data_IF_386888340815
#
_entry.id   IF_386888340815
#
_cell.length_a   1.000
_cell.length_b   1.000
_cell.length_c   1.000
_cell.angle_alpha   90.00
_cell.angle_beta   90.00
_cell.angle_gamma   90.00
#
_symmetry.space_group_name_H-M   'P 1'
#
loop_
_entity.id
_entity.type
_entity.pdbx_description
1 polymer ?
#
# COMPACT_ATOMS: atom_id res chain seq x y z
N UNK A 1 26.72 -10.41 -9.31
CA UNK A 1 26.23 -9.28 -9.69
C UNK A 1 25.02 -9.25 -10.90
N UNK A 2 25.25 -9.72 -12.19
CA UNK A 2 23.90 -9.79 -12.69
C UNK A 2 22.97 -11.08 -12.44
N UNK A 3 23.68 -12.38 -12.65
CA UNK A 3 22.68 -13.00 -11.81
C UNK A 3 22.16 -12.78 -10.53
N UNK A 4 22.82 -12.27 -9.28
CA UNK A 4 21.84 -11.80 -8.06
C UNK A 4 21.36 -11.23 -8.57
N UNK A 5 21.27 -9.90 -9.29
CA UNK A 5 20.42 -8.90 -9.68
C UNK A 5 18.81 -9.43 -11.05
N UNK A 6 19.26 -9.95 -11.66
CA UNK A 6 18.29 -11.06 -12.23
C UNK A 6 17.17 -11.81 -11.07
N UNK A 7 17.49 -12.29 -10.07
CA UNK A 7 17.39 -12.85 -9.17
C UNK A 7 16.56 -12.36 -8.57
N UNK A 8 16.90 -11.40 -8.37
CA UNK A 8 16.30 -10.23 -7.04
C UNK A 8 15.07 -9.77 -8.05
N UNK A 9 15.19 -9.53 -9.23
CA UNK A 9 14.07 -8.88 -9.95
C UNK A 9 13.02 -10.09 -10.01
N UNK A 10 13.13 -11.39 -10.33
CA UNK A 10 12.61 -12.03 -10.26
C UNK A 10 11.58 -12.60 -8.91
N UNK A 11 12.42 -13.07 -7.87
CA UNK A 11 11.72 -12.41 -6.60
C UNK A 11 10.72 -11.26 -6.47
N UNK A 12 11.51 -10.13 -7.19
CA UNK A 12 10.24 -8.86 -6.66
C UNK A 12 8.96 -8.90 -7.40
N UNK A 13 9.23 -9.78 -8.35
CA UNK A 13 8.15 -9.75 -9.35
C UNK A 13 7.32 -10.99 -8.92
N UNK A 14 7.70 -11.70 -8.26
CA UNK A 14 6.94 -13.02 -7.68
C UNK A 14 6.29 -12.60 -6.21
N UNK A 15 6.76 -11.36 -5.41
CA UNK A 15 6.89 -11.50 -4.05
C UNK A 15 5.65 -10.57 -4.45
N UNK A 16 5.32 -9.29 -5.52
CA UNK A 16 4.86 -8.03 -5.89
C UNK A 16 3.07 -9.38 -6.68
N UNK A 17 3.25 -10.44 -7.07
CA UNK A 17 2.19 -10.96 -7.42
C UNK A 17 1.60 -11.73 -6.06
N UNK A 18 2.45 -12.41 -5.37
CA UNK A 18 1.92 -12.99 -4.21
C UNK A 18 1.50 -12.08 -3.12
N UNK A 19 1.84 -10.98 -3.06
CA UNK A 19 1.20 -10.31 -1.82
C UNK A 19 0.18 -9.49 -2.84
N UNK A 20 -0.28 -9.65 -4.30
CA UNK A 20 -1.66 -8.89 -4.10
C UNK A 20 -2.63 -9.98 -4.27
N UNK A 21 -2.43 -11.62 -4.75
CA UNK A 21 -2.87 -12.41 -4.77
C UNK A 21 -3.24 -13.19 -3.06
N UNK A 22 -2.51 -13.00 -2.00
CA UNK A 22 -2.31 -12.80 -0.50
C UNK A 22 -3.68 -12.10 -0.02
N UNK A 23 -3.13 -10.51 -0.27
CA UNK A 23 -4.51 -9.62 -0.02
C UNK A 23 -5.61 -9.61 -0.66
N UNK A 24 -5.53 -10.42 -2.10
CA UNK A 24 -6.93 -10.75 -2.38
C UNK A 24 -7.38 -11.70 -1.74
N UNK A 25 -6.75 -12.82 -1.60
CA UNK A 25 -7.24 -13.52 -0.67
C UNK A 25 -8.28 -13.39 0.72
N UNK A 26 -7.08 -13.25 1.48
CA UNK A 26 -7.34 -12.70 3.22
C UNK A 26 -8.34 -11.19 3.23
N UNK A 27 -8.04 -10.31 1.85
CA UNK A 27 -8.91 -9.28 2.42
C UNK A 27 -10.17 -9.20 1.35
N UNK A 28 -9.97 -9.36 -0.48
CA UNK A 28 -10.88 -9.09 -0.86
C UNK A 28 -12.48 -10.28 -1.20
N UNK A 29 -11.22 -11.37 -0.87
CA UNK A 29 -12.86 -12.17 -0.90
C UNK A 29 -14.04 -12.29 0.32
N UNK A 30 -13.06 -11.95 1.71
CA UNK A 30 -14.03 -11.78 2.98
C UNK A 30 -15.61 -10.77 2.33
N UNK A 31 -16.57 -11.46 2.75
CA UNK A 31 -17.60 -11.34 1.83
C UNK A 31 -17.98 -9.86 3.31
N UNK A 32 -17.27 -9.59 4.24
CA UNK A 32 -17.54 -8.55 5.23
C UNK A 32 -16.82 -7.57 4.56
N UNK A 33 -15.71 -7.80 3.81
CA UNK A 33 -14.94 -6.54 3.32
C UNK A 33 -16.09 -6.26 2.14
N UNK A 34 -16.47 -7.12 1.04
CA UNK A 34 -17.54 -6.72 0.23
C UNK A 34 -18.16 -6.07 1.02
N UNK A 35 -19.05 -6.43 1.42
CA UNK A 35 -20.52 -5.54 1.98
C UNK A 35 -20.30 -4.17 2.27
N UNK A 36 -19.37 -3.97 3.13
CA UNK A 36 -18.58 -3.11 3.62
C UNK A 36 -18.47 -2.43 2.78
N UNK A 37 -17.63 -2.74 2.03
CA UNK A 37 -17.18 -1.59 0.54
C UNK A 37 -18.02 -1.26 0.03
N UNK A 38 -19.23 -2.36 -0.18
CA UNK A 38 -20.23 -1.59 -1.48
C UNK A 38 -21.07 -0.64 -0.55
N UNK A 39 -21.51 -0.77 0.97
CA UNK A 39 -22.00 0.28 1.90
C UNK A 39 -21.33 1.79 1.66
N UNK A 40 -20.00 1.96 2.10
CA UNK A 40 -19.52 3.44 1.83
C UNK A 40 -19.22 3.64 0.52
N UNK A 41 -19.16 3.26 -0.66
CA UNK A 41 -19.49 3.63 -1.94
C UNK A 41 -20.80 4.27 -1.99
N UNK A 42 -21.87 3.64 -1.88
CA UNK A 42 -22.89 3.72 -1.67
C UNK A 42 -23.33 5.31 -0.98
N UNK A 43 -23.26 5.18 0.20
CA UNK A 43 -23.02 5.94 1.23
C UNK A 43 -22.33 7.51 0.85
N UNK A 44 -20.91 6.90 0.34
CA UNK A 44 -20.33 8.38 0.25
C UNK A 44 -20.49 8.96 -1.11
N UNK A 45 -20.86 8.27 -1.99
CA UNK A 45 -21.67 9.05 -3.29
C UNK A 45 -23.00 9.60 -2.79
N UNK A 46 -23.89 9.19 -1.98
CA UNK A 46 -25.07 9.90 -1.74
C UNK A 46 -24.71 11.12 -0.79
N UNK A 47 -23.96 11.04 -0.06
CA UNK A 47 -22.96 12.30 0.92
C UNK A 47 -22.70 13.58 -0.06
N UNK A 48 -22.02 12.94 -1.27
CA UNK A 48 -21.16 13.70 -1.95
C UNK A 48 -22.59 14.77 -2.98
N UNK A 49 -23.61 14.20 -3.45
CA UNK A 49 -24.88 14.72 -4.09
C UNK A 49 -25.40 15.43 -3.70
N UNK A 50 -25.54 15.34 -1.71
CA UNK A 50 -26.30 16.14 -0.37
C UNK A 50 -25.43 17.18 -0.67
N UNK A 51 -24.29 17.04 -0.52
CA UNK A 51 -23.21 18.15 -0.17
C UNK A 51 -23.12 19.15 -1.31
N UNK A 52 -23.47 18.64 -2.62
CA UNK A 52 -23.41 19.83 -3.52
C UNK A 52 -24.95 20.32 -3.76
N UNK A 53 -25.53 19.56 -3.35
CA UNK A 53 -27.35 20.32 -2.97
C UNK A 53 -27.81 21.17 -1.84
N UNK A 54 -27.07 20.96 -0.79
CA UNK A 54 -26.64 21.12 0.76
C UNK A 54 -26.21 23.22 0.57
N UNK A 55 -25.16 22.93 -0.19
CA UNK A 55 -23.86 24.19 -0.27
C UNK A 55 -24.82 25.32 -0.87
N UNK A 56 -25.82 25.13 -2.10
CA UNK A 56 -26.70 26.07 -2.24
C UNK A 56 -27.94 26.27 -1.31
N UNK A 57 -28.00 25.94 -0.01
CA UNK A 57 -29.13 25.95 0.75
C UNK A 57 -28.56 26.69 2.43
N UNK A 58 -28.60 27.54 2.99
CA UNK A 58 -28.60 27.89 4.20
C UNK A 58 -29.20 27.28 5.40
N UNK A 59 -29.86 26.29 5.30
CA UNK A 59 -30.91 25.63 6.22
C UNK A 59 -30.13 24.59 7.34
N UNK A 60 -29.88 25.37 8.28
CA UNK A 60 -29.27 24.69 9.67
C UNK A 60 -29.48 23.35 10.23
N UNK A 61 -30.81 22.83 9.59
CA UNK A 61 -30.94 21.75 9.83
C UNK A 61 -31.29 20.78 8.41
N UNK A 62 -30.60 20.92 7.47
CA UNK A 62 -30.19 20.01 6.54
C UNK A 62 -28.88 20.13 6.53
N UNK A 63 -27.67 20.87 7.13
CA UNK A 63 -26.76 21.01 7.61
C UNK A 63 -26.12 19.66 9.06
N UNK A 64 -27.01 19.52 10.41
CA UNK A 64 -26.98 18.61 10.74
C UNK A 64 -27.44 17.34 10.42
N UNK A 65 -28.28 17.28 9.58
CA UNK A 65 -28.77 15.92 9.47
C UNK A 65 -27.36 15.86 8.57
N UNK A 66 -26.85 16.21 7.65
CA UNK A 66 -25.81 15.87 6.85
C UNK A 66 -23.93 15.58 8.25
N UNK A 67 -24.42 16.43 8.69
CA UNK A 67 -22.74 16.04 9.87
C UNK A 67 -23.69 15.14 10.22
N UNK A 68 -24.75 14.10 10.74
CA UNK A 68 -25.19 12.75 11.13
C UNK A 68 -24.52 11.62 10.36
N UNK A 69 -24.74 12.09 8.79
CA UNK A 69 -24.39 11.19 7.72
C UNK A 69 -22.78 11.04 7.67
N UNK A 70 -22.03 12.09 7.82
CA UNK A 70 -20.88 12.40 7.64
C UNK A 70 -20.20 11.26 8.86
N UNK A 71 -20.78 11.27 10.20
CA UNK A 71 -20.43 10.75 11.12
C UNK A 71 -20.66 9.23 10.99
N UNK A 72 -21.83 8.86 10.57
CA UNK A 72 -22.11 6.69 10.64
C UNK A 72 -21.38 7.05 9.19
N UNK A 73 -20.78 7.86 8.10
CA UNK A 73 -20.10 6.92 7.01
C UNK A 73 -18.37 6.58 7.50
N UNK A 74 -17.91 7.78 8.46
CA UNK A 74 -17.10 7.71 9.23
C UNK A 74 -16.79 6.71 10.17
N UNK A 75 -17.99 5.61 10.50
CA UNK A 75 -17.99 4.97 11.16
C UNK A 75 -17.90 3.29 10.72
N UNK A 76 -18.26 3.59 9.34
CA UNK A 76 -18.54 2.40 8.53
C UNK A 76 -17.45 2.35 7.91
N UNK A 77 -16.40 3.56 7.27
CA UNK A 77 -14.57 3.43 6.78
C UNK A 77 -14.03 3.19 8.07
N UNK A 78 -14.21 2.95 9.29
CA UNK A 78 -13.76 3.12 10.29
C UNK A 78 -13.64 1.19 10.16
N UNK A 79 -14.91 0.78 9.93
CA UNK A 79 -15.21 -0.93 10.24
C UNK A 79 -14.17 -1.62 9.00
N UNK A 80 -14.46 -0.83 7.91
CA UNK A 80 -14.04 -1.09 6.28
C UNK A 80 -12.68 -1.28 7.00
N UNK A 81 -12.08 -0.46 7.77
CA UNK A 81 -10.55 0.10 7.65
C UNK A 81 -9.46 -1.01 8.62
N UNK A 82 -10.49 -1.56 9.65
CA UNK A 82 -10.15 -2.84 11.16
C UNK A 82 -9.91 -4.00 9.93
N UNK A 83 -11.47 -4.00 8.98
CA UNK A 83 -11.12 -5.39 8.57
C UNK A 83 -10.14 -5.60 7.55
N UNK A 84 -9.65 -4.72 6.86
CA UNK A 84 -8.11 -4.05 5.98
C UNK A 84 -7.43 -4.75 6.81
N UNK A 85 -7.43 -3.73 7.85
CA UNK A 85 -6.11 -3.97 8.93
C UNK A 85 -5.33 -5.21 9.16
N UNK A 86 -6.77 -6.12 9.80
CA UNK A 86 -6.58 -7.27 10.25
C UNK A 86 -5.58 -8.50 9.15
N UNK A 87 -6.49 -8.56 8.33
CA UNK A 87 -5.68 -9.32 7.38
C UNK A 87 -4.68 -8.68 6.71
N UNK A 88 -4.33 -7.40 6.57
CA UNK A 88 -2.96 -6.51 5.97
C UNK A 88 -1.88 -6.76 6.82
N UNK A 89 -2.11 -7.34 8.28
CA UNK A 89 -1.18 -7.02 9.44
C UNK A 89 -0.77 -8.65 9.33
N UNK A 90 -1.43 -9.41 8.64
CA UNK A 90 -1.45 -11.32 8.49
C UNK A 90 -0.35 -11.08 7.43
N UNK A 91 -0.42 -10.81 6.40
CA UNK A 91 0.17 -10.75 5.13
C UNK A 91 1.91 -9.73 5.56
N UNK A 92 1.46 -9.04 6.82
CA UNK A 92 2.46 -8.18 6.43
C UNK A 92 3.68 -9.39 7.29
N UNK A 93 3.21 -10.04 8.39
CA UNK A 93 4.29 -11.12 8.91
C UNK A 93 4.91 -11.82 7.66
N UNK A 94 3.79 -12.73 6.99
CA UNK A 94 4.20 -13.42 6.08
C UNK A 94 5.51 -13.22 5.19
N UNK A 95 5.14 -11.76 4.90
CA UNK A 95 6.15 -10.66 4.01
C UNK A 95 7.37 -10.48 5.11
N UNK A 96 6.95 -10.16 5.94
CA UNK A 96 8.43 -10.04 6.97
C UNK A 96 9.51 -10.91 6.87
N UNK A 97 8.69 -12.39 7.28
CA UNK A 97 9.10 -13.51 7.28
C UNK A 97 10.14 -14.02 5.68
N UNK A 98 9.47 -13.56 4.96
CA UNK A 98 10.51 -13.60 3.71
C UNK A 98 11.27 -12.45 2.97
N UNK A 99 10.93 -11.64 3.55
CA UNK A 99 12.03 -10.33 3.61
C UNK A 99 13.65 -11.02 4.71
N UNK A 100 13.09 -11.08 5.77
CA UNK A 100 14.04 -11.59 6.55
C UNK A 100 15.08 -12.80 5.61
N UNK A 101 14.30 -13.91 5.49
CA UNK A 101 14.71 -14.91 4.57
C UNK A 101 16.10 -14.30 3.73
N UNK A 102 15.02 -13.35 2.40
CA UNK A 102 16.08 -13.27 1.21
C UNK A 102 17.29 -11.71 1.85
N UNK A 103 17.54 -11.65 2.95
CA UNK A 103 17.93 -10.26 3.70
C UNK A 103 19.47 -11.20 3.91
N UNK A 104 18.98 -12.18 4.67
CA UNK A 104 20.12 -13.39 4.87
C UNK A 104 20.80 -14.00 3.93
N UNK A 105 19.89 -14.28 2.90
CA UNK A 105 20.33 -14.82 1.81
C UNK A 105 21.32 -14.40 0.81
N UNK A 106 20.92 -12.66 0.96
CA UNK A 106 21.97 -11.90 -0.15
C UNK A 106 22.77 -10.97 1.05
N UNK A 107 23.01 -11.28 2.18
CA UNK A 107 23.62 -10.64 3.04
C UNK A 107 25.23 -10.52 2.53
N UNK A 108 25.98 -9.33 2.72
CA UNK A 108 27.20 -8.82 2.42
C UNK A 108 27.68 -8.79 1.05
N UNK A 109 26.65 -9.06 0.17
CA UNK A 109 26.44 -9.59 -1.43
C UNK A 109 26.29 -8.15 -2.27
N UNK A 110 27.44 -7.50 -2.85
CA UNK A 110 27.40 -6.24 -4.00
C UNK A 110 26.85 -7.01 -5.11
N UNK A 111 25.04 -6.36 -5.10
CA UNK A 111 23.92 -6.82 -6.13
C UNK A 111 24.41 -5.82 -7.76
N UNK A 112 24.72 -4.98 -6.76
CA UNK A 112 24.73 -3.77 -8.34
C UNK A 112 25.69 -2.73 -7.88
N UNK A 113 25.91 -1.82 -9.18
CA UNK A 113 26.88 -0.78 -9.01
C UNK A 113 25.91 0.00 -9.64
N UNK A 114 25.92 1.16 -8.74
CA UNK A 114 24.80 2.78 -9.28
C UNK A 114 25.85 3.60 -10.22
N UNK A 115 25.83 4.09 -11.04
CA UNK A 115 26.55 5.23 -11.72
C UNK A 115 26.56 6.51 -11.07
N UNK A 116 26.07 6.48 -9.74
CA UNK A 116 26.14 8.02 -9.14
C UNK A 116 26.10 7.69 -7.63
N UNK A 117 26.28 8.27 -6.79
CA UNK A 117 26.82 8.01 -5.42
C UNK A 117 25.06 8.83 -4.63
N UNK A 118 24.29 7.78 -4.26
CA UNK A 118 23.34 8.39 -3.59
C UNK A 118 23.07 9.13 -2.57
N UNK A 119 21.81 9.90 -2.47
CA UNK A 119 21.75 11.05 -2.14
C UNK A 119 22.00 10.79 -0.64
N UNK A 120 22.61 11.19 0.44
CA UNK A 120 22.80 10.94 1.62
C UNK A 120 21.67 9.95 3.08
N UNK A 121 20.36 10.92 2.70
CA UNK A 121 19.41 10.11 2.91
C UNK A 121 18.50 8.41 2.44
N UNK A 122 18.78 8.30 1.18
CA UNK A 122 19.10 6.86 0.39
C UNK A 122 20.18 6.09 0.64
N UNK A 123 21.16 6.83 1.22
CA UNK A 123 22.43 5.95 1.29
C UNK A 123 22.41 5.39 2.38
N UNK A 124 21.75 5.57 3.33
CA UNK A 124 21.60 4.06 4.24
C UNK A 124 20.81 2.84 3.79
N UNK A 125 19.91 3.03 2.90
CA UNK A 125 19.15 2.02 2.58
C UNK A 125 19.94 1.48 1.06
N UNK A 126 21.00 1.72 0.85
CA UNK A 126 20.94 1.43 -1.04
C UNK A 126 22.37 0.71 -0.16
N UNK A 127 23.02 1.10 0.62
CA UNK A 127 24.39 0.32 1.31
C UNK A 127 24.03 -0.57 2.46
N UNK A 128 22.97 -0.85 2.73
CA UNK A 128 22.41 -1.76 3.91
C UNK A 128 23.24 -3.17 3.70
N UNK A 129 23.38 -3.72 4.99
CA UNK A 129 24.15 -4.48 5.21
C UNK A 129 25.51 -5.02 3.79
N UNK A 130 26.10 -3.98 3.34
CA UNK A 130 27.16 -4.03 2.68
C UNK A 130 28.64 -3.75 3.35
N UNK A 131 29.57 -4.34 3.50
CA UNK A 131 30.93 -4.18 4.00
C UNK A 131 31.16 -2.97 2.99
N UNK A 132 32.18 -2.29 3.10
CA UNK A 132 33.49 -1.45 2.48
C UNK A 132 32.42 0.03 2.89
N UNK A 133 33.33 0.57 2.40
CA UNK A 133 33.22 2.38 1.82
C UNK A 133 32.91 3.01 0.44
N UNK A 134 32.53 1.87 -0.47
CA UNK A 134 32.12 2.49 -1.66
C UNK A 134 30.42 2.40 -1.68
N UNK A 135 30.00 3.31 -1.83
CA UNK A 135 28.73 4.14 -1.70
C UNK A 135 27.95 4.55 -2.96
N UNK A 136 28.90 3.50 -3.81
CA UNK A 136 28.00 3.29 -5.44
C UNK A 136 27.36 1.50 -5.21
N UNK A 137 27.86 1.14 -4.53
CA UNK A 137 27.32 -0.44 -4.63
C UNK A 137 25.96 -0.60 -3.95
N UNK A 138 25.22 -1.15 -4.31
CA UNK A 138 23.84 -1.10 -4.04
C UNK A 138 23.52 -2.84 -3.46
N UNK A 139 23.01 -3.02 -2.55
CA UNK A 139 22.09 -3.65 -2.17
C UNK A 139 21.07 -4.60 -2.30
N UNK A 140 20.84 -5.78 -1.83
CA UNK A 140 19.84 -6.74 -2.27
C UNK A 140 18.14 -5.40 -1.95
N UNK A 141 18.37 -5.08 -0.60
CA UNK A 141 17.34 -4.36 -0.11
C UNK A 141 17.10 -3.34 -1.21
N UNK A 142 17.86 -2.63 -1.46
CA UNK A 142 17.57 -1.21 -2.31
C UNK A 142 16.61 -1.35 -3.55
N UNK A 143 17.13 -2.99 -4.71
CA UNK A 143 16.84 -2.82 -5.60
C UNK A 143 15.37 -4.18 -5.51
N UNK A 144 15.49 -4.55 -4.10
CA UNK A 144 13.99 -5.19 -3.74
C UNK A 144 13.12 -4.25 -3.36
N UNK A 145 12.87 -3.42 -2.70
CA UNK A 145 12.21 -2.31 -2.51
C UNK A 145 12.20 -1.34 -3.77
N UNK A 146 12.59 -1.15 -4.63
CA UNK A 146 12.36 -0.32 -5.73
C UNK A 146 12.02 -1.23 -6.72
N UNK A 147 11.91 -2.13 -6.60
CA UNK A 147 11.19 -3.18 -7.75
C UNK A 147 9.51 -3.36 -7.49
N UNK A 148 9.96 -4.13 -6.05
CA UNK A 148 8.61 -4.55 -5.60
C UNK A 148 7.26 -3.12 -5.60
N UNK A 149 8.03 -1.95 -5.50
CA UNK A 149 6.99 -0.75 -4.88
C UNK A 149 6.30 -0.21 -6.81
N UNK A 150 7.24 -0.72 -7.37
CA UNK A 150 7.13 -0.36 -8.71
C UNK A 150 6.27 -0.95 -9.67
N UNK A 151 6.53 -2.76 -9.19
CA UNK A 151 5.82 -3.77 -9.69
C UNK A 151 4.09 -3.51 -9.13
N UNK A 152 4.06 -3.52 -7.93
CA UNK A 152 2.85 -3.53 -6.87
C UNK A 152 2.04 -2.55 -7.32
N UNK A 153 2.20 -1.34 -7.49
CA UNK A 153 1.34 -0.21 -7.83
C UNK A 153 1.11 -0.11 -9.15
N UNK A 154 1.90 -1.41 -10.17
CA UNK A 154 1.09 -1.37 -11.64
C UNK A 154 -0.01 -2.69 -11.44
N UNK A 155 0.33 -3.62 -10.32
CA UNK A 155 -0.39 -4.54 -10.33
C UNK A 155 -1.94 -4.19 -9.91
N UNK A 156 -1.94 -3.56 -9.02
CA UNK A 156 -2.90 -2.91 -8.44
C UNK A 156 -3.56 -2.11 -9.24
N UNK A 157 -2.97 -1.52 -10.22
CA UNK A 157 -3.92 -0.28 -10.95
C UNK A 157 -4.53 -1.50 -11.95
N UNK A 158 -3.51 -2.52 -12.64
CA UNK A 158 -4.28 -3.56 -13.91
C UNK A 158 -5.23 -4.07 -12.65
N UNK A 159 -5.26 -4.30 -12.06
CA UNK A 159 -6.58 -5.16 -11.39
C UNK A 159 -7.48 -5.00 -10.96
N UNK A 160 -7.19 -3.25 -11.24
CA UNK A 160 -8.72 -2.75 -10.49
C UNK A 160 -9.14 -3.11 -8.45
N UNK A 161 -7.92 -2.87 -8.00
CA UNK A 161 -7.55 -3.20 -6.76
C UNK A 161 -7.36 -1.83 -5.96
N UNK A 162 -6.62 -1.09 -6.84
CA UNK A 162 -6.39 0.09 -6.63
C UNK A 162 -7.59 1.03 -5.82
N UNK A 163 -7.38 1.51 -4.14
CA UNK A 163 -8.35 2.35 -3.69
C UNK A 163 -8.94 3.19 -4.20
N UNK A 164 -10.14 3.34 -4.25
CA UNK A 164 -11.18 4.54 -5.02
C UNK A 164 -10.80 5.69 -4.65
N UNK A 165 -11.47 6.41 -5.72
CA UNK A 165 -10.65 8.01 -5.36
C UNK A 165 -12.10 8.33 -3.94
N UNK A 166 -13.39 8.31 -4.03
CA UNK A 166 -13.66 8.35 -2.47
C UNK A 166 -13.14 7.71 -1.62
N UNK A 167 -12.51 6.82 -1.28
CA UNK A 167 -11.85 5.97 -0.42
C UNK A 167 -10.59 6.74 0.08
N UNK A 168 -9.80 7.28 -1.07
CA UNK A 168 -8.84 8.30 -0.46
C UNK A 168 -9.51 9.58 0.18
N UNK A 169 -10.49 10.09 -0.48
CA UNK A 169 -10.93 11.40 0.28
C UNK A 169 -11.65 11.25 1.63
N UNK A 170 -11.81 9.87 2.17
CA UNK A 170 -12.25 9.64 3.71
C UNK A 170 -10.90 9.00 4.42
N UNK A 171 -10.13 8.38 4.00
CA UNK A 171 -8.84 8.05 4.31
C UNK A 171 -8.19 9.14 5.42
N UNK A 172 -8.05 9.22 6.59
CA UNK A 172 -7.47 9.99 7.46
C UNK A 172 -6.15 10.32 6.61
N UNK A 173 -5.80 11.41 6.51
CA UNK A 173 -4.95 12.02 5.65
C UNK A 173 -3.71 11.63 7.11
N UNK A 174 -3.03 10.44 6.61
CA UNK A 174 -1.39 10.47 7.26
C UNK A 174 -0.77 11.84 6.73
N UNK A 175 -1.15 12.78 6.86
CA UNK A 175 -0.48 14.00 6.64
C UNK A 175 0.44 14.53 7.68
#
# INVERSE_FOLDING_TARGET
MIQDTLSIICISYFTAFLGEGLTWLFVYRTEKYQKLKAEVDKQSKRLERQRDASELSIDRTAKKRLEKQEERLKNINRELSMVKMKSVFAVGIIFTSLFSMFNNMFDGRVVTKLPFVPMSWLRGLSHRNLPGDDFTDGSFIFIYILCTMSIRQNVQKMLGFAPSRAMNKQSPGLG
#
